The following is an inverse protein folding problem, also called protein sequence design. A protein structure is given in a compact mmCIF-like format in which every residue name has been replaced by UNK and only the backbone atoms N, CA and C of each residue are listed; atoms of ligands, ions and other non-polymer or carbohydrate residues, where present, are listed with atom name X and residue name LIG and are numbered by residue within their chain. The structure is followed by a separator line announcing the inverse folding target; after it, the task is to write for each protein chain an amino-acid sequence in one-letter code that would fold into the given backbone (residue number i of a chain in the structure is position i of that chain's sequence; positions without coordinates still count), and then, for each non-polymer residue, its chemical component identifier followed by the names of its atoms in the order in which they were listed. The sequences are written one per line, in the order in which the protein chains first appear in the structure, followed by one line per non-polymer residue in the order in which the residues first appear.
data_IF_368628552472
#
_entry.id   IF_368628552472
#
_cell.length_a   1.000
_cell.length_b   1.000
_cell.length_c   1.000
_cell.angle_alpha   90.00
_cell.angle_beta   90.00
_cell.angle_gamma   90.00
#
_symmetry.space_group_name_H-M   'P 1'
#
loop_
_entity.id
_entity.type
_entity.pdbx_description
1 polymer ?
#
# COMPACT_ATOMS: atom_id res chain seq x y z
N UNK A 1 32.49 -24.57 -20.34
CA UNK A 1 33.39 -24.28 -20.31
C UNK A 1 32.93 -23.20 -21.38
N UNK A 2 32.97 -22.17 -21.28
CA UNK A 2 32.73 -21.30 -22.73
C UNK A 2 33.78 -20.49 -23.11
N UNK A 3 33.96 -21.11 -24.55
CA UNK A 3 34.77 -20.65 -25.35
C UNK A 3 34.35 -19.11 -25.95
N UNK A 4 34.75 -18.05 -25.81
CA UNK A 4 34.53 -16.67 -26.60
C UNK A 4 35.56 -16.63 -27.33
N UNK A 5 35.00 -17.23 -28.87
CA UNK A 5 36.19 -16.74 -30.33
C UNK A 5 36.14 -15.11 -30.41
N UNK A 6 37.02 -14.54 -29.70
CA UNK A 6 37.46 -13.08 -29.42
C UNK A 6 37.59 -12.44 -31.09
N UNK A 7 37.62 -13.49 -32.21
CA UNK A 7 38.45 -12.98 -33.39
C UNK A 7 37.22 -12.65 -34.28
N UNK A 8 35.93 -13.34 -34.27
CA UNK A 8 35.30 -13.33 -34.78
C UNK A 8 33.87 -12.21 -34.43
N UNK A 9 34.23 -11.60 -33.10
CA UNK A 9 33.02 -10.93 -32.86
C UNK A 9 31.55 -11.50 -33.27
N UNK A 10 31.21 -13.14 -33.36
CA UNK A 10 29.68 -13.55 -33.39
C UNK A 10 29.98 -14.18 -32.26
N UNK A 11 28.34 -14.34 -31.54
CA UNK A 11 28.54 -14.88 -30.63
C UNK A 11 26.75 -15.89 -31.21
N UNK A 12 27.28 -17.30 -30.85
CA UNK A 12 26.84 -18.32 -31.43
C UNK A 12 25.81 -18.71 -30.09
N UNK A 13 24.75 -18.21 -30.73
CA UNK A 13 23.93 -18.52 -29.78
C UNK A 13 22.59 -19.81 -30.32
N UNK A 14 22.72 -21.16 -29.54
CA UNK A 14 22.00 -22.36 -29.78
C UNK A 14 20.37 -22.01 -29.18
N UNK A 15 19.12 -22.26 -29.23
CA UNK A 15 17.96 -22.33 -29.33
C UNK A 15 18.06 -23.69 -28.18
N UNK A 16 17.60 -23.44 -26.72
CA UNK A 16 17.76 -24.62 -25.48
C UNK A 16 16.55 -25.52 -26.15
N UNK A 17 16.41 -26.70 -26.18
CA UNK A 17 15.22 -27.16 -26.01
C UNK A 17 14.39 -27.51 -25.04
N UNK A 18 14.83 -27.42 -24.02
CA UNK A 18 14.41 -27.43 -22.33
C UNK A 18 14.50 -26.61 -21.48
N UNK A 19 14.39 -25.37 -21.79
CA UNK A 19 14.06 -23.66 -21.77
C UNK A 19 12.49 -23.55 -21.01
N UNK A 20 12.82 -23.93 -20.02
CA UNK A 20 11.16 -23.44 -19.44
C UNK A 20 11.45 -22.09 -19.18
N UNK A 21 10.40 -21.28 -19.96
CA UNK A 21 10.41 -19.77 -19.98
C UNK A 21 10.99 -19.21 -18.30
N UNK A 22 11.88 -18.14 -17.85
CA UNK A 22 12.12 -17.84 -16.78
C UNK A 22 10.92 -17.61 -16.23
N UNK A 23 10.73 -18.16 -14.88
CA UNK A 23 9.60 -17.91 -13.84
C UNK A 23 9.91 -16.61 -13.46
N UNK A 24 9.59 -15.68 -14.20
CA UNK A 24 9.79 -14.03 -13.63
C UNK A 24 8.84 -14.42 -12.40
N UNK A 25 9.79 -14.94 -10.72
CA UNK A 25 9.02 -14.73 -9.50
C UNK A 25 8.61 -13.08 -9.73
N UNK A 26 7.84 -12.64 -10.04
CA UNK A 26 7.23 -12.04 -9.59
C UNK A 26 6.80 -12.36 -8.13
N UNK A 27 7.50 -11.61 -7.02
CA UNK A 27 7.20 -11.62 -5.83
C UNK A 27 5.73 -10.53 -5.76
N UNK A 28 4.71 -11.21 -5.12
CA UNK A 28 3.20 -10.70 -5.35
C UNK A 28 3.38 -9.54 -5.73
N UNK A 29 2.18 -9.78 -7.25
CA UNK A 29 2.18 -8.68 -7.93
C UNK A 29 1.86 -7.53 -7.35
N UNK A 30 2.50 -6.50 -7.37
CA UNK A 30 3.22 -5.28 -7.34
C UNK A 30 1.43 -4.46 -8.20
N UNK A 31 0.72 -4.60 -7.63
CA UNK A 31 -0.41 -3.37 -8.51
C UNK A 31 -0.19 -2.11 -8.37
N UNK A 32 0.13 -0.98 -9.64
CA UNK A 32 0.54 0.46 -9.72
C UNK A 32 -0.28 0.85 -9.18
N UNK A 33 -0.19 2.05 -8.71
CA UNK A 33 -1.10 3.36 -7.81
C UNK A 33 -2.27 3.31 -8.89
N UNK A 34 -2.03 4.06 -10.48
CA UNK A 34 -2.86 4.42 -11.75
C UNK A 34 -3.60 2.99 -11.63
N UNK A 35 -3.25 1.89 -11.33
CA UNK A 35 -4.48 0.75 -11.86
C UNK A 35 -5.61 0.33 -10.24
N UNK A 36 -4.84 1.13 -9.21
CA UNK A 36 -5.98 1.19 -7.91
C UNK A 36 -6.94 2.18 -8.02
N UNK A 37 -6.40 3.60 -8.95
CA UNK A 37 -6.94 4.92 -9.08
C UNK A 37 -7.96 4.44 -10.22
N UNK A 38 -7.54 3.94 -11.09
CA UNK A 38 -8.72 3.41 -12.03
C UNK A 38 -9.84 2.13 -11.52
N UNK A 39 -9.18 1.73 -10.59
CA UNK A 39 -10.23 0.55 -10.09
C UNK A 39 -11.48 1.67 -9.13
N UNK A 40 -10.89 2.19 -8.51
CA UNK A 40 -12.11 2.90 -8.04
C UNK A 40 -12.51 4.07 -8.74
N UNK A 41 -12.42 4.76 -9.55
CA UNK A 41 -12.95 5.26 -10.60
C UNK A 41 -13.83 4.41 -11.32
N UNK A 42 -13.62 3.16 -11.80
CA UNK A 42 -14.45 2.57 -12.17
C UNK A 42 -15.90 2.03 -11.31
N UNK A 43 -15.39 1.69 -10.59
CA UNK A 43 -16.40 1.49 -8.98
C UNK A 43 -17.52 2.66 -8.82
N UNK A 44 -16.87 4.19 -8.92
CA UNK A 44 -17.83 4.96 -8.27
C UNK A 44 -18.45 5.18 -9.51
N UNK A 45 -18.08 5.42 -10.95
CA UNK A 45 -18.92 5.95 -12.14
C UNK A 45 -19.73 4.85 -12.30
N UNK A 46 -19.26 3.75 -12.36
CA UNK A 46 -20.24 2.18 -13.41
C UNK A 46 -19.40 2.24 -14.71
N UNK A 47 -18.54 2.79 -15.01
CA UNK A 47 -17.98 2.73 -16.17
C UNK A 47 -17.35 1.02 -16.93
N UNK A 48 -17.28 0.19 -16.07
CA UNK A 48 -17.06 -0.69 -16.09
C UNK A 48 -18.22 -1.67 -16.58
N UNK A 49 -19.46 -1.35 -16.82
CA UNK A 49 -20.72 -1.82 -17.39
C UNK A 49 -21.19 -1.81 -18.94
N UNK A 50 -19.79 -0.74 -19.18
CA UNK A 50 -19.54 -0.30 -20.84
C UNK A 50 -18.35 -1.26 -21.25
N UNK A 51 -17.86 -2.19 -20.57
CA UNK A 51 -16.63 -2.74 -21.04
C UNK A 51 -17.71 -4.18 -21.79
N UNK A 52 -18.64 -4.89 -21.48
CA UNK A 52 -19.22 -5.19 -22.24
C UNK A 52 -18.72 -6.88 -22.39
N UNK A 53 -18.21 -7.13 -20.66
CA UNK A 53 -17.67 -8.34 -20.70
C UNK A 53 -18.21 -8.92 -19.35
N UNK A 54 -19.39 -9.88 -19.36
CA UNK A 54 -19.81 -10.66 -18.10
C UNK A 54 -18.86 -10.94 -16.90
N UNK A 55 -18.11 -11.56 -16.99
CA UNK A 55 -17.30 -11.84 -15.70
C UNK A 55 -16.50 -10.89 -15.46
N UNK A 56 -15.72 -9.54 -16.26
CA UNK A 56 -15.23 -8.27 -15.36
C UNK A 56 -16.43 -7.68 -14.45
N UNK A 57 -17.98 -7.69 -15.06
CA UNK A 57 -19.36 -7.15 -14.86
C UNK A 57 -19.54 -7.55 -12.94
N UNK A 58 -19.44 -9.35 -13.55
CA UNK A 58 -19.80 -10.13 -12.43
C UNK A 58 -18.60 -9.53 -10.81
N UNK A 59 -16.76 -9.49 -11.84
CA UNK A 59 -16.22 -9.48 -10.69
C UNK A 59 -16.30 -7.99 -9.99
N UNK A 60 -16.71 -6.68 -10.16
CA UNK A 60 -17.14 -5.91 -10.17
C UNK A 60 -18.48 -5.61 -9.36
N UNK A 61 -19.64 -6.52 -9.40
CA UNK A 61 -20.44 -6.31 -9.08
C UNK A 61 -20.01 -6.93 -7.82
N UNK A 62 -19.58 -8.13 -7.80
CA UNK A 62 -18.55 -8.74 -6.44
C UNK A 62 -18.18 -7.46 -5.15
N UNK A 63 -16.96 -7.20 -5.94
CA UNK A 63 -16.59 -5.91 -5.00
C UNK A 63 -17.74 -4.70 -4.61
N UNK A 64 -18.20 -4.54 -5.27
CA UNK A 64 -19.60 -3.18 -5.23
C UNK A 64 -20.40 -4.42 -3.71
N UNK A 65 -20.27 -5.09 -4.19
CA UNK A 65 -21.18 -5.82 -2.92
C UNK A 65 -20.66 -6.30 -1.01
N UNK A 66 -19.29 -5.74 -1.59
CA UNK A 66 -18.03 -6.64 -0.36
C UNK A 66 -18.07 -5.11 0.25
N UNK A 67 -18.48 -4.35 -0.47
CA UNK A 67 -17.59 -2.20 0.27
C UNK A 67 -19.16 -1.75 0.19
N UNK A 68 -19.45 -0.89 1.09
CA UNK A 68 -20.44 0.25 0.94
C UNK A 68 -19.32 1.37 0.71
N UNK A 69 -19.90 2.48 -0.28
CA UNK A 69 -19.54 3.94 -0.24
C UNK A 69 -20.39 4.86 0.69
N UNK A 70 -19.17 5.67 1.83
CA UNK A 70 -19.51 6.30 2.81
C UNK A 70 -18.89 7.51 3.00
N UNK A 71 -19.50 8.91 3.20
CA UNK A 71 -18.56 10.13 3.29
C UNK A 71 -16.99 10.40 2.37
N UNK A 72 -17.48 9.73 1.40
CA UNK A 72 -16.32 9.81 0.31
C UNK A 72 -15.55 8.93 0.22
N UNK A 73 -15.99 8.00 0.68
CA UNK A 73 -14.64 6.73 0.97
C UNK A 73 -15.15 5.14 0.80
N UNK A 74 -14.74 4.69 0.57
CA UNK A 74 -15.00 2.82 0.35
C UNK A 74 -14.66 1.98 1.27
N UNK A 75 -15.65 1.64 2.08
CA UNK A 75 -15.64 0.65 3.44
C UNK A 75 -15.90 -0.59 3.09
N UNK A 76 -14.65 -1.46 4.25
CA UNK A 76 -15.46 -2.77 4.17
C UNK A 76 -15.73 -3.12 5.79
N UNK A 77 -16.66 -3.77 5.49
CA UNK A 77 -17.22 -4.38 7.18
C UNK A 77 -17.41 -6.20 7.16
N UNK A 78 -16.18 -6.57 8.05
CA UNK A 78 -16.56 -8.10 8.24
C UNK A 78 -17.64 -8.33 9.19
N UNK A 79 -18.33 -9.94 9.45
CA UNK A 79 -18.46 -10.12 10.47
C UNK A 79 -18.57 -10.05 11.86
N UNK A 80 -17.64 -9.43 12.08
CA UNK A 80 -17.40 -9.33 13.36
C UNK A 80 -17.05 -8.09 13.84
N UNK A 81 -17.63 -7.25 12.88
CA UNK A 81 -17.83 -4.89 13.32
C UNK A 81 -16.61 -5.30 12.95
N UNK A 82 -15.79 -5.12 12.52
CA UNK A 82 -14.24 -4.62 12.01
C UNK A 82 -14.57 -3.81 10.63
N UNK A 83 -15.08 -2.41 11.24
CA UNK A 83 -14.56 -1.77 9.82
C UNK A 83 -13.26 -1.38 9.26
N UNK A 84 -13.07 -1.32 7.80
CA UNK A 84 -11.84 -1.39 7.49
C UNK A 84 -11.97 0.02 6.18
N UNK A 85 -10.68 1.19 6.16
CA UNK A 85 -11.42 1.73 5.02
C UNK A 85 -10.89 1.11 3.89
N UNK A 86 -10.90 1.09 2.33
CA UNK A 86 -10.44 0.88 1.18
C UNK A 86 -9.81 2.24 0.62
N UNK A 87 -8.55 2.46 0.55
CA UNK A 87 -8.07 3.60 0.31
C UNK A 87 -8.25 3.71 -1.83
N UNK A 88 -7.75 2.38 -1.97
CA UNK A 88 -7.17 2.32 -3.90
C UNK A 88 -6.18 3.24 -3.54
N UNK A 89 -5.49 3.58 -2.59
CA UNK A 89 -4.25 4.14 -3.11
C UNK A 89 -2.76 3.18 -3.00
N UNK A 90 -1.45 3.60 -3.67
CA UNK A 90 -0.44 2.87 -3.08
C UNK A 90 0.59 3.05 -1.69
N UNK A 91 1.12 2.02 -1.56
CA UNK A 91 1.99 1.67 -0.12
C UNK A 91 1.85 2.95 0.44
N UNK A 92 2.92 4.10 -0.06
CA UNK A 92 3.19 5.21 0.47
C UNK A 92 2.57 6.12 0.80
N UNK A 93 1.17 5.93 0.27
CA UNK A 93 0.05 7.02 0.78
C UNK A 93 -0.88 6.20 2.54
N UNK A 94 -0.84 4.77 2.10
CA UNK A 94 -1.19 3.83 3.39
C UNK A 94 -0.90 3.93 4.54
N UNK A 95 0.53 3.65 4.07
CA UNK A 95 1.41 4.24 5.65
C UNK A 95 1.50 5.30 5.87
N UNK A 96 1.42 6.59 5.27
CA UNK A 96 0.97 7.91 5.82
C UNK A 96 -0.13 8.05 6.68
N UNK A 97 -1.20 7.59 5.65
CA UNK A 97 -2.43 7.33 6.39
C UNK A 97 -2.68 6.54 8.01
N UNK A 98 -2.05 5.15 7.82
CA UNK A 98 -1.88 4.68 9.04
C UNK A 98 -1.06 5.63 10.33
N UNK A 99 0.09 6.06 10.44
CA UNK A 99 0.67 7.21 10.81
C UNK A 99 -0.09 7.82 11.43
N UNK A 100 -1.08 9.04 10.69
CA UNK A 100 -2.03 10.09 10.67
C UNK A 100 -2.59 9.15 11.99
N UNK A 101 -3.22 8.09 11.71
CA UNK A 101 -4.07 7.29 12.49
C UNK A 101 -3.41 7.12 13.78
N UNK A 102 -2.47 6.44 13.97
CA UNK A 102 -1.99 5.80 15.02
C UNK A 102 -1.24 7.08 15.98
N UNK A 103 -1.40 8.12 15.43
CA UNK A 103 -0.61 9.79 15.74
C UNK A 103 -1.42 10.38 16.99
N UNK A 104 -2.76 10.09 16.34
CA UNK A 104 -4.00 10.87 17.38
C UNK A 104 -4.80 9.47 18.09
N UNK A 105 -4.65 8.44 18.15
CA UNK A 105 -5.21 7.23 19.04
C UNK A 105 -3.95 6.79 19.82
N UNK A 106 -2.93 6.93 20.06
CA UNK A 106 -1.81 7.05 21.02
C UNK A 106 -1.69 5.29 21.25
N UNK A 107 -0.78 4.85 21.76
CA UNK A 107 -0.69 3.36 21.52
C UNK A 107 -1.25 2.55 22.22
N UNK A 108 -1.05 1.59 21.10
CA UNK A 108 -1.81 -0.10 21.11
C UNK A 108 -1.56 -0.26 19.75
N UNK A 109 -1.30 -1.70 19.37
CA UNK A 109 -1.46 -2.53 18.12
C UNK A 109 -3.37 -2.79 17.89
N UNK A 110 -3.41 -1.86 17.79
CA UNK A 110 -5.41 -2.26 16.98
C UNK A 110 -5.42 -1.63 15.42
N UNK A 111 -4.15 -0.91 14.88
CA UNK A 111 -4.60 -0.41 12.98
C UNK A 111 -3.35 -1.34 12.50
N UNK A 112 -4.13 -1.78 11.67
CA UNK A 112 -3.30 -2.48 10.70
C UNK A 112 -3.17 -2.65 9.35
N UNK A 113 -2.52 -2.64 8.27
CA UNK A 113 -2.56 -2.24 6.66
C UNK A 113 -2.28 -3.17 6.41
N UNK A 114 -3.12 -3.90 5.66
CA UNK A 114 -3.22 -4.64 4.61
C UNK A 114 -3.12 -4.34 3.18
N UNK A 115 -1.87 -3.79 2.72
CA UNK A 115 -1.38 -3.12 1.70
C UNK A 115 -1.82 -3.96 0.39
N UNK A 116 -1.65 -5.05 0.25
CA UNK A 116 -2.02 -5.45 -0.82
C UNK A 116 -3.68 -5.25 -1.26
N UNK A 117 -4.54 -5.53 -0.31
CA UNK A 117 -6.03 -5.00 -0.25
C UNK A 117 -6.04 -3.39 -0.08
N UNK A 118 -5.19 -2.67 -0.25
CA UNK A 118 -5.19 -0.96 0.02
C UNK A 118 -6.07 -0.77 1.18
N UNK A 119 -6.02 -1.42 2.31
CA UNK A 119 -7.03 -1.58 3.52
C UNK A 119 -6.23 -1.05 4.92
N UNK A 120 -7.18 -0.30 5.28
CA UNK A 120 -6.42 -0.15 6.78
C UNK A 120 -7.93 -0.66 7.54
N UNK A 121 -7.08 -1.54 8.74
CA UNK A 121 -8.31 -2.27 9.87
C UNK A 121 -8.02 -1.19 11.03
N UNK A 122 -9.12 -1.36 11.69
CA UNK A 122 -8.98 -1.05 13.41
C UNK A 122 -10.45 -0.63 13.96
N UNK A 123 -10.69 -0.27 15.09
CA UNK A 123 -11.43 0.14 15.85
C UNK A 123 -12.34 1.25 15.84
N UNK A 124 -13.03 1.79 15.65
CA UNK A 124 -13.60 2.84 15.37
C UNK A 124 -13.19 4.28 13.98
N UNK A 125 -12.67 3.18 12.80
CA UNK A 125 -12.27 4.06 12.05
C UNK A 125 -13.06 4.78 11.68
N UNK A 126 -14.55 5.35 11.18
CA UNK A 126 -14.74 6.35 10.84
C UNK A 126 -14.88 7.25 11.50
N UNK A 127 -15.04 7.28 12.84
CA UNK A 127 -14.64 8.34 14.26
C UNK A 127 -13.26 8.62 14.01
N UNK A 128 -12.10 8.31 13.33
CA UNK A 128 -11.02 8.61 13.36
C UNK A 128 -10.68 9.30 11.83
N UNK A 129 -11.44 8.68 10.91
CA UNK A 129 -11.63 9.34 9.88
C UNK A 129 -11.86 10.74 9.75
N UNK A 130 -13.15 11.16 10.51
CA UNK A 130 -13.89 12.22 10.73
C UNK A 130 -12.78 13.07 11.51
N UNK A 131 -12.32 12.66 12.97
CA UNK A 131 -11.09 13.47 13.31
C UNK A 131 -9.70 14.10 12.77
N UNK A 132 -9.60 12.87 12.28
CA UNK A 132 -8.24 13.60 10.46
C UNK A 132 -9.09 14.84 9.71
N UNK A 133 -9.97 14.49 9.79
CA UNK A 133 -10.95 15.42 8.82
C UNK A 133 -11.04 17.05 9.44
N UNK A 134 -11.65 16.90 10.75
CA UNK A 134 -11.94 18.07 11.55
C UNK A 134 -10.77 18.68 12.27
N UNK A 135 -9.86 18.25 12.38
CA UNK A 135 -8.67 18.50 13.07
C UNK A 135 -7.38 18.97 12.58
N UNK A 136 -6.75 19.81 12.44
CA UNK A 136 -5.69 20.20 12.00
C UNK A 136 -4.00 19.12 13.00
N UNK A 137 -4.39 18.06 11.90
CA UNK A 137 -2.91 16.95 12.48
C UNK A 137 -1.90 17.44 11.57
N UNK A 138 -1.13 18.11 12.99
CA UNK A 138 0.49 18.43 12.35
C UNK A 138 1.44 17.17 12.08
N UNK A 139 2.27 17.38 11.68
CA UNK A 139 3.40 16.42 11.62
C UNK A 139 4.27 16.35 12.92
N UNK A 140 4.06 17.41 14.04
CA UNK A 140 4.64 17.17 15.05
C UNK A 140 3.96 16.19 15.69
N UNK A 141 2.88 15.64 15.57
CA UNK A 141 1.88 14.83 16.33
C UNK A 141 2.24 13.36 15.84
N UNK A 142 2.88 13.33 14.64
CA UNK A 142 3.27 11.61 14.02
C UNK A 142 4.88 11.97 14.62
N UNK A 143 5.44 13.03 14.57
CA UNK A 143 6.84 13.17 15.11
C UNK A 143 6.60 12.54 16.28
N UNK A 144 5.76 13.33 17.40
CA UNK A 144 6.03 12.72 18.93
C UNK A 144 5.64 11.39 19.11
N UNK A 145 4.45 10.83 18.26
CA UNK A 145 4.19 9.44 18.05
C UNK A 145 5.75 9.00 17.50
N UNK A 146 6.13 8.96 16.90
CA UNK A 146 7.34 7.85 16.38
C UNK A 146 7.86 8.02 17.73
N UNK A 147 8.41 9.08 18.19
CA UNK A 147 9.25 9.51 19.52
C UNK A 147 9.42 8.64 20.41
N UNK A 148 7.51 8.39 20.65
CA UNK A 148 7.22 6.97 21.71
C UNK A 148 6.97 5.52 21.25
N UNK A 149 7.32 5.21 19.89
CA UNK A 149 6.97 4.05 19.44
C UNK A 149 8.77 3.97 18.33
N UNK A 150 9.66 3.51 19.31
CA UNK A 150 10.64 3.08 18.55
C UNK A 150 10.58 1.55 17.60
N UNK A 151 9.72 0.59 17.88
CA UNK A 151 9.25 -0.64 16.64
C UNK A 151 9.14 0.04 15.49
N UNK A 152 7.65 1.13 15.81
CA UNK A 152 6.95 1.75 14.02
C UNK A 152 8.57 2.63 13.02
N UNK A 153 9.21 2.86 13.67
CA UNK A 153 10.66 3.42 13.49
C UNK A 153 11.56 2.29 13.05
N UNK A 154 11.60 1.12 13.09
CA UNK A 154 12.39 0.06 13.12
C UNK A 154 11.75 -0.51 11.71
N UNK A 155 10.43 -0.80 11.70
CA UNK A 155 9.48 -1.70 10.76
C UNK A 155 9.53 -0.90 9.38
N UNK A 156 9.26 0.65 9.78
CA UNK A 156 9.52 1.54 8.64
C UNK A 156 10.90 1.58 8.18
N UNK A 157 11.96 1.20 8.49
CA UNK A 157 13.63 1.70 8.11
C UNK A 157 13.97 0.14 7.89
N UNK A 158 13.66 -0.99 8.04
CA UNK A 158 14.38 -2.15 8.21
C UNK A 158 14.78 -2.62 6.51
N UNK A 159 13.70 -2.38 5.47
CA UNK A 159 14.53 -2.55 4.46
C UNK A 159 15.64 -1.61 3.53
N UNK A 160 16.08 -0.59 4.89
CA UNK A 160 17.46 0.39 4.69
C UNK A 160 18.47 0.25 5.51
N UNK A 161 19.61 -0.50 4.82
CA UNK A 161 20.74 -0.87 5.19
C UNK A 161 21.29 -0.17 6.33
N UNK A 162 21.80 0.99 6.56
CA UNK A 162 22.29 1.84 6.86
C UNK A 162 21.23 2.18 8.39
N UNK A 163 20.10 2.28 8.18
CA UNK A 163 19.05 3.22 8.63
C UNK A 163 19.08 3.14 10.31
N UNK A 164 20.17 1.76 10.81
CA UNK A 164 20.57 1.34 12.25
C UNK A 164 21.10 1.74 12.75
N UNK A 165 22.24 2.83 11.88
CA UNK A 165 23.33 3.77 12.64
C UNK A 165 23.29 5.33 13.01
N UNK A 166 21.71 5.39 12.29
CA UNK A 166 21.11 6.94 12.12
C UNK A 166 20.45 7.18 13.39
N UNK A 167 21.00 7.88 14.36
CA UNK A 167 20.27 8.56 15.43
C UNK A 167 18.46 8.90 14.94
N UNK A 168 17.71 8.77 16.12
CA UNK A 168 16.91 8.69 16.39
C UNK A 168 15.83 9.56 15.32
N UNK A 169 16.18 10.74 16.11
CA UNK A 169 15.54 11.81 15.40
C UNK A 169 15.66 12.28 13.95
N UNK A 170 16.95 11.71 13.60
CA UNK A 170 16.67 11.56 11.88
C UNK A 170 16.19 10.75 11.15
N UNK A 171 16.42 9.22 11.65
CA UNK A 171 15.39 8.55 11.49
C UNK A 171 13.59 8.83 11.37
N UNK A 172 13.43 9.81 12.66
CA UNK A 172 12.28 10.43 12.36
C UNK A 172 11.86 11.34 11.44
N UNK A 173 12.99 12.01 11.29
CA UNK A 173 12.95 13.52 10.08
C UNK A 173 12.77 12.52 8.57
N UNK A 174 13.70 11.27 8.71
CA UNK A 174 13.56 10.83 7.10
C UNK A 174 12.45 9.96 6.84
N UNK A 175 11.58 9.68 7.71
CA UNK A 175 9.70 8.87 8.11
C UNK A 175 9.08 9.95 7.11
N UNK A 176 9.13 11.05 8.20
CA UNK A 176 8.45 12.19 7.85
C UNK A 176 8.53 13.22 6.39
N UNK A 177 9.76 12.85 5.83
CA UNK A 177 10.03 13.36 4.47
C UNK A 177 10.01 12.40 3.35
N UNK A 178 9.78 10.86 3.86
CA UNK A 178 9.59 9.90 2.66
C UNK A 178 8.11 9.85 2.74
N UNK A 179 7.53 10.19 3.51
CA UNK A 179 6.07 9.69 3.57
C UNK A 179 4.90 10.69 3.67
N UNK A 180 5.51 12.28 3.66
CA UNK A 180 4.68 13.45 3.87
C UNK A 180 5.67 14.41 2.84
N UNK A 181 6.35 14.15 2.75
CA UNK A 181 6.55 15.31 1.14
C UNK A 181 6.65 14.89 0.32
N UNK A 182 6.49 15.71 -0.94
CA UNK A 182 6.11 15.77 -2.29
C UNK A 182 6.92 15.76 -3.07
#
# INVERSE_FOLDING_TARGET
MKDIDVKAKRIQVERTKEGKPPKFISDESFVSNEVRENMEKLLRTGEYLNLNNDKITRDFDFLKSALYFDAGNYWFEDNQTNIGIVTFKGTKFNIALLLLIKSIVGEGEKYQLHDKHSLITGPDLKRIMQRLTDEDVSLDTVAAYLDRNEKAIEELTVHQKFMHLVPKSLRIKWILNNFFSV
#
